data_IF_113013660732
#
_entry.id   IF_113013660732
#
_cell.length_a   1.000
_cell.length_b   1.000
_cell.length_c   1.000
_cell.angle_alpha   90.00
_cell.angle_beta   90.00
_cell.angle_gamma   90.00
#
_symmetry.space_group_name_H-M   'P 1'
#
loop_
_entity.id
_entity.type
_entity.pdbx_description
1 polymer ?
#
# COMPACT_ATOMS: atom_id res chain seq x y z
N UNK A 1 -6.33 -0.15 -0.02
CA UNK A 1 -4.81 -0.20 -0.96
C UNK A 1 -4.80 0.77 -1.71
N UNK A 2 -3.28 0.71 -2.26
CA UNK A 2 -2.36 1.84 -3.01
C UNK A 2 -3.43 2.08 -4.59
N UNK A 3 -3.88 3.13 -4.75
CA UNK A 3 -3.72 4.02 -6.00
C UNK A 3 -2.98 4.53 -6.74
N UNK A 4 -1.49 3.60 -7.36
CA UNK A 4 -1.00 3.86 -7.85
C UNK A 4 0.21 2.81 -8.13
N UNK A 5 0.35 2.85 -9.65
CA UNK A 5 2.11 1.37 -9.77
C UNK A 5 3.41 1.89 -9.41
N UNK A 6 4.18 0.91 -8.52
CA UNK A 6 5.59 1.37 -8.29
C UNK A 6 6.45 -0.08 -8.13
N UNK A 7 7.49 -0.12 -8.62
CA UNK A 7 8.17 -1.14 -8.72
C UNK A 7 7.53 -2.37 -9.04
N UNK A 8 7.57 -3.51 -8.45
CA UNK A 8 7.12 -4.57 -8.55
C UNK A 8 5.24 -5.01 -8.64
N UNK A 9 4.49 -3.61 -8.03
CA UNK A 9 3.16 -3.58 -8.08
C UNK A 9 2.70 -2.87 -9.08
N UNK A 10 2.30 -3.29 -10.16
CA UNK A 10 1.59 -2.56 -11.18
C UNK A 10 0.16 -2.52 -11.19
N UNK A 11 -0.70 -1.71 -11.52
CA UNK A 11 -2.00 -1.54 -12.26
C UNK A 11 -2.49 -0.99 -12.98
N UNK A 12 -3.19 -1.52 -13.91
CA UNK A 12 -3.76 -0.98 -14.92
C UNK A 12 -4.57 0.03 -14.60
N UNK A 13 -5.46 0.48 -13.90
CA UNK A 13 -6.35 1.36 -13.56
C UNK A 13 -5.61 2.70 -12.70
N UNK A 14 -4.31 2.23 -12.26
CA UNK A 14 -3.53 3.91 -12.11
C UNK A 14 -1.96 3.11 -12.15
N UNK A 15 -1.65 3.08 -13.63
CA UNK A 15 -0.44 3.10 -14.25
C UNK A 15 0.97 3.80 -13.75
N UNK A 16 0.70 4.72 -13.28
CA UNK A 16 1.58 6.46 -12.39
C UNK A 16 1.82 5.80 -11.35
N UNK A 17 3.26 6.01 -10.81
CA UNK A 17 3.49 6.20 -9.44
C UNK A 17 2.90 7.55 -8.94
N UNK A 18 2.57 7.88 -7.76
CA UNK A 18 2.09 9.24 -7.17
C UNK A 18 2.57 9.48 -5.90
N UNK A 19 3.45 10.89 -5.77
CA UNK A 19 3.86 11.43 -4.58
C UNK A 19 3.07 11.41 -3.26
N UNK A 20 2.01 11.18 -3.10
CA UNK A 20 0.40 10.95 -2.20
C UNK A 20 1.04 9.53 -1.14
N UNK A 21 1.74 8.21 -2.69
CA UNK A 21 2.05 7.27 -1.74
C UNK A 21 3.26 7.17 -1.66
N UNK A 22 4.31 8.09 -1.83
CA UNK A 22 5.81 7.90 -1.10
C UNK A 22 5.86 7.64 0.17
N UNK A 23 5.04 6.60 0.92
CA UNK A 23 5.36 6.18 2.06
C UNK A 23 5.02 4.76 2.49
N UNK A 24 5.15 3.73 3.63
CA UNK A 24 5.37 2.28 3.80
C UNK A 24 3.96 1.93 4.20
N UNK A 25 3.63 0.66 3.32
CA UNK A 25 2.13 0.13 3.58
C UNK A 25 2.53 -1.08 5.01
N UNK A 26 2.43 -0.57 6.20
CA UNK A 26 2.60 -1.43 7.38
C UNK A 26 1.35 -2.68 7.58
N UNK A 27 1.72 -3.73 7.34
CA UNK A 27 0.85 -5.04 7.77
C UNK A 27 1.29 -5.51 8.85
N UNK A 28 0.17 -5.98 9.70
CA UNK A 28 0.51 -6.21 11.32
C UNK A 28 -0.79 -7.22 10.86
N UNK A 29 -0.06 -8.89 11.68
CA UNK A 29 -0.56 -9.54 12.30
C UNK A 29 -1.52 -9.32 13.15
N UNK A 30 -2.94 -8.70 13.30
CA UNK A 30 -3.91 -8.22 14.34
C UNK A 30 -4.62 -9.62 14.92
N UNK A 31 -5.05 -9.10 16.56
CA UNK A 31 -5.73 -10.35 17.11
C UNK A 31 -7.07 -10.96 16.37
N UNK A 32 -7.05 -12.20 17.04
CA UNK A 32 -8.10 -12.94 16.39
C UNK A 32 -8.15 -13.58 14.89
N UNK A 33 -7.00 -13.56 14.28
CA UNK A 33 -6.94 -13.88 12.82
C UNK A 33 -7.22 -12.08 11.42
N UNK A 34 -7.89 -11.31 12.28
CA UNK A 34 -7.40 -10.29 11.83
C UNK A 34 -6.40 -9.14 11.46
N UNK A 35 -5.84 -9.19 10.39
CA UNK A 35 -5.01 -8.34 10.32
C UNK A 35 -5.46 -6.66 10.00
N UNK A 36 -3.79 -5.97 10.41
CA UNK A 36 -4.30 -4.38 10.25
C UNK A 36 -3.42 -3.81 9.14
N UNK A 37 -3.94 -2.55 8.49
CA UNK A 37 -3.05 -2.13 7.63
C UNK A 37 -2.94 -0.49 8.01
N UNK A 38 -1.66 0.20 8.79
CA UNK A 38 -1.31 1.08 8.72
C UNK A 38 -0.54 1.61 7.52
N UNK A 39 0.04 2.95 7.38
CA UNK A 39 1.02 3.58 6.35
C UNK A 39 1.66 4.45 7.60
N UNK A 40 2.95 4.35 7.55
CA UNK A 40 4.24 4.93 7.76
C UNK A 40 4.78 5.96 6.80
N UNK A 41 5.47 7.13 7.48
CA UNK A 41 5.81 7.44 6.24
C UNK A 41 7.59 7.37 5.98
#
# INVERSE_FOLDING_TARGET
AREESRGAHYRDDFPEPREDWRRHLVFRRGHAGAPSFAYSP
#
